data_IF_367737340267
#
_entry.id   IF_367737340267
#
_cell.length_a   1.000
_cell.length_b   1.000
_cell.length_c   1.000
_cell.angle_alpha   90.00
_cell.angle_beta   90.00
_cell.angle_gamma   90.00
#
_symmetry.space_group_name_H-M   'P 1'
#
loop_
_entity.id
_entity.type
_entity.pdbx_description
1 polymer ?
#
# COMPACT_ATOMS: atom_id res chain seq x y z
N UNK A 1 -5.32 -24.21 -23.46
CA UNK A 1 -6.02 -22.57 -23.54
C UNK A 1 -6.19 -21.86 -22.70
N UNK A 2 -5.50 -21.27 -22.47
CA UNK A 2 -5.80 -19.89 -21.27
C UNK A 2 -6.69 -19.19 -21.77
N UNK A 3 -8.07 -19.37 -21.40
CA UNK A 3 -9.07 -18.02 -22.44
C UNK A 3 -8.30 -16.80 -21.17
N UNK A 4 -7.60 -15.68 -21.84
CA UNK A 4 -7.70 -14.47 -21.68
C UNK A 4 -8.94 -13.70 -21.25
N UNK A 5 -9.42 -14.02 -19.98
CA UNK A 5 -10.60 -12.86 -19.52
C UNK A 5 -9.96 -11.56 -19.12
N UNK A 6 -9.87 -10.99 -20.47
CA UNK A 6 -9.72 -9.35 -20.41
C UNK A 6 -11.25 -8.99 -19.78
N UNK A 7 -10.19 -8.10 -18.47
CA UNK A 7 -11.37 -7.75 -18.07
C UNK A 7 -12.59 -6.91 -18.77
N UNK A 8 -13.53 -7.55 -18.67
CA UNK A 8 -14.59 -6.33 -19.48
C UNK A 8 -14.87 -5.09 -18.49
N UNK A 9 -14.04 -4.08 -18.67
CA UNK A 9 -14.65 -2.73 -18.08
C UNK A 9 -15.98 -2.15 -17.94
N UNK A 10 -16.28 -2.95 -19.19
CA UNK A 10 -17.79 -2.25 -19.18
C UNK A 10 -18.44 -2.35 -18.00
N UNK A 11 -18.55 -3.35 -17.00
CA UNK A 11 -19.55 -3.49 -15.96
C UNK A 11 -19.37 -2.44 -14.75
N UNK A 12 -17.99 -2.08 -14.91
CA UNK A 12 -17.50 -0.71 -13.51
C UNK A 12 -18.38 0.29 -13.43
N UNK A 13 -19.36 0.21 -12.72
CA UNK A 13 -19.93 1.42 -12.49
C UNK A 13 -19.18 3.18 -12.06
N UNK A 14 -18.19 2.58 -11.35
CA UNK A 14 -17.14 3.26 -10.61
C UNK A 14 -16.34 3.86 -11.47
N UNK A 15 -16.21 5.05 -11.28
CA UNK A 15 -15.09 5.81 -11.79
C UNK A 15 -13.45 5.44 -11.01
N UNK A 16 -12.27 5.63 -11.28
CA UNK A 16 -10.67 5.05 -10.87
C UNK A 16 -10.42 6.41 -10.46
N UNK A 17 -10.10 5.96 -8.97
CA UNK A 17 -8.64 7.41 -8.31
C UNK A 17 -7.84 6.40 -7.82
N UNK A 18 -6.64 6.99 -8.33
CA UNK A 18 -5.24 6.16 -7.87
C UNK A 18 -5.04 6.99 -6.95
N UNK A 19 -3.90 6.75 -5.46
CA UNK A 19 -3.38 7.35 -5.03
C UNK A 19 -1.99 6.44 -4.08
N UNK A 20 -1.17 6.96 -4.82
CA UNK A 20 -0.10 6.12 -4.84
C UNK A 20 1.73 7.25 -4.67
N UNK A 21 1.66 7.16 -3.26
CA UNK A 21 3.14 8.21 -3.70
C UNK A 21 4.70 7.83 -4.06
N UNK A 22 4.20 7.04 -5.20
CA UNK A 22 5.34 6.92 -6.04
C UNK A 22 4.02 7.14 -7.65
N UNK A 23 4.53 8.20 -8.60
CA UNK A 23 3.75 9.15 -9.47
C UNK A 23 4.42 7.63 -10.41
N UNK A 24 5.82 7.15 -10.55
CA UNK A 24 5.99 6.44 -12.16
C UNK A 24 5.08 4.95 -11.58
N UNK A 25 5.06 4.26 -10.85
CA UNK A 25 3.59 3.46 -10.30
C UNK A 25 1.80 3.50 -10.48
N UNK A 26 2.12 4.96 -9.83
CA UNK A 26 0.50 5.09 -10.41
C UNK A 26 0.11 5.42 -11.34
N UNK A 27 1.27 5.85 -12.51
CA UNK A 27 0.81 6.33 -14.17
C UNK A 27 0.69 4.89 -14.37
N UNK A 28 1.81 3.74 -14.12
CA UNK A 28 1.68 2.71 -14.69
C UNK A 28 0.29 1.76 -14.68
N UNK A 29 -0.50 1.74 -13.14
CA UNK A 29 -1.35 1.17 -12.55
C UNK A 29 -2.55 2.02 -12.81
N UNK A 30 -2.64 2.80 -13.68
CA UNK A 30 -3.60 4.22 -14.19
C UNK A 30 -3.66 3.53 -15.38
N UNK A 31 -2.54 3.21 -16.70
CA UNK A 31 -2.32 2.91 -17.78
C UNK A 31 -3.08 1.42 -17.91
N UNK A 32 -2.76 0.83 -16.81
CA UNK A 32 -3.46 -1.13 -16.85
C UNK A 32 -4.73 -0.91 -16.58
N UNK A 33 -5.17 -0.33 -15.42
CA UNK A 33 -6.83 -0.23 -14.71
C UNK A 33 -7.79 0.74 -15.52
N UNK A 34 -7.36 1.74 -15.86
CA UNK A 34 -8.51 2.70 -16.08
C UNK A 34 -8.54 2.88 -17.43
N UNK A 35 -8.15 1.91 -18.74
CA UNK A 35 -7.96 2.07 -20.03
C UNK A 35 -8.68 0.86 -20.67
N UNK A 36 -10.46 0.82 -20.78
CA UNK A 36 -11.12 -0.05 -21.73
C UNK A 36 -10.39 -0.63 -23.12
N UNK A 37 -9.82 -1.47 -23.53
CA UNK A 37 -9.40 -1.74 -24.77
C UNK A 37 -10.32 -2.02 -25.96
N UNK A 38 -11.40 -2.04 -25.43
CA UNK A 38 -12.58 -2.39 -26.63
C UNK A 38 -13.72 -1.19 -26.76
N UNK A 39 -13.73 -0.49 -25.79
CA UNK A 39 -14.86 0.97 -25.93
C UNK A 39 -13.94 2.13 -26.30
N UNK A 40 -12.61 2.32 -25.80
CA UNK A 40 -11.52 3.15 -25.63
C UNK A 40 -12.10 4.26 -24.14
N UNK A 41 -12.88 3.65 -23.64
CA UNK A 41 -13.45 5.10 -22.56
C UNK A 41 -12.04 4.84 -21.25
N UNK A 42 -12.40 6.04 -20.41
CA UNK A 42 -11.19 6.29 -19.93
C UNK A 42 -11.79 6.81 -18.61
N UNK A 43 -12.18 5.26 -17.79
CA UNK A 43 -12.60 5.55 -16.59
C UNK A 43 -11.97 6.06 -15.38
N UNK A 44 -10.84 6.68 -15.40
CA UNK A 44 -9.85 7.00 -15.15
C UNK A 44 -10.49 8.85 -14.08
N UNK A 45 -10.49 9.30 -13.21
CA UNK A 45 -11.01 10.40 -12.18
C UNK A 45 -9.72 10.82 -12.17
N UNK A 46 -8.62 10.60 -11.73
CA UNK A 46 -7.39 10.51 -11.39
C UNK A 46 -6.27 10.13 -11.08
N UNK A 47 -4.96 10.39 -11.02
CA UNK A 47 -3.72 10.22 -10.20
C UNK A 47 -3.21 11.25 -9.63
N UNK A 48 -3.21 10.97 -8.25
CA UNK A 48 -2.62 11.83 -7.33
C UNK A 48 -1.46 11.11 -6.20
N UNK A 49 -0.47 11.87 -5.34
CA UNK A 49 0.65 11.13 -4.37
C UNK A 49 0.31 11.51 -3.24
N UNK A 50 -0.27 12.09 -2.78
CA UNK A 50 -0.71 12.66 -1.83
C UNK A 50 -2.49 12.59 -0.97
N UNK A 51 -2.40 12.37 0.19
CA UNK A 51 -3.50 12.24 1.03
C UNK A 51 -4.39 13.33 0.55
N UNK A 52 -3.98 14.81 0.71
CA UNK A 52 -4.75 16.15 0.84
C UNK A 52 -4.96 16.00 -0.91
N UNK A 53 -4.47 16.26 -1.76
CA UNK A 53 -4.50 15.63 -3.16
C UNK A 53 -5.69 14.83 -3.80
N UNK A 54 -5.68 13.96 -2.75
CA UNK A 54 -7.09 12.94 -3.44
C UNK A 54 -7.79 12.91 -2.56
N UNK A 55 -8.23 13.73 -1.17
CA UNK A 55 -9.43 14.13 -0.53
C UNK A 55 -10.18 15.87 -1.38
N UNK A 56 -9.26 16.38 -1.93
CA UNK A 56 -9.44 17.02 -2.72
C UNK A 56 -10.45 16.33 -4.23
N UNK A 57 -9.81 15.78 -4.45
CA UNK A 57 -10.39 15.25 -5.84
C UNK A 57 -11.75 14.39 -5.78
N UNK A 58 -11.83 14.05 -4.09
CA UNK A 58 -13.01 13.39 -4.10
C UNK A 58 -14.07 14.07 -3.97
N UNK A 59 -14.22 15.26 -3.04
CA UNK A 59 -14.81 16.11 -3.04
C UNK A 59 -15.16 16.71 -4.34
N UNK A 60 -14.39 17.13 -4.99
CA UNK A 60 -14.96 17.88 -6.61
C UNK A 60 -15.92 16.53 -7.29
N UNK A 61 -15.58 15.39 -6.77
CA UNK A 61 -16.30 14.11 -7.38
C UNK A 61 -17.80 14.23 -6.96
N UNK A 62 -18.93 13.76 -7.76
CA UNK A 62 -20.00 13.47 -7.76
C UNK A 62 -20.39 11.69 -7.98
N UNK A 63 -19.34 11.52 -8.62
CA UNK A 63 -19.24 9.97 -9.14
C UNK A 63 -18.60 9.01 -7.96
N UNK A 64 -19.34 7.61 -8.30
CA UNK A 64 -18.95 6.41 -7.05
C UNK A 64 -17.53 6.28 -7.62
N UNK A 65 -16.71 6.39 -6.73
CA UNK A 65 -15.33 5.72 -6.56
C UNK A 65 -15.00 4.45 -6.10
N UNK A 66 -14.29 3.71 -6.90
CA UNK A 66 -13.36 2.56 -7.15
C UNK A 66 -11.34 3.40 -6.98
N UNK A 67 -11.15 3.56 -5.49
CA UNK A 67 -10.11 4.18 -5.28
C UNK A 67 -8.95 3.07 -4.39
N UNK A 68 -8.11 3.21 -5.53
CA UNK A 68 -6.50 2.56 -5.32
C UNK A 68 -5.53 3.38 -4.56
N UNK A 69 -5.47 2.70 -3.12
CA UNK A 69 -4.78 3.88 -2.42
C UNK A 69 -3.12 2.69 -1.75
N UNK A 70 -1.68 3.59 -2.23
CA UNK A 70 -0.68 2.64 -1.69
C UNK A 70 -0.48 3.26 -0.26
N UNK A 71 0.01 2.12 0.39
CA UNK A 71 -0.11 2.41 1.83
C UNK A 71 1.17 3.08 2.83
N UNK A 72 2.01 4.22 1.53
CA UNK A 72 2.51 5.23 1.58
C UNK A 72 2.31 6.27 0.63
N UNK A 73 2.32 7.50 1.22
CA UNK A 73 2.25 8.57 0.13
C UNK A 73 2.60 9.96 1.00
N UNK A 74 3.45 10.65 -0.09
CA UNK A 74 3.87 11.95 -0.22
C UNK A 74 3.70 12.46 1.29
N UNK A 75 2.38 12.64 1.78
CA UNK A 75 2.01 13.87 3.15
C UNK A 75 1.46 13.02 4.39
N UNK A 76 1.19 11.37 3.90
CA UNK A 76 0.68 10.25 5.38
C UNK A 76 0.89 9.37 4.87
N UNK A 77 -0.17 8.40 5.21
CA UNK A 77 -0.12 6.96 5.00
C UNK A 77 -1.59 6.45 4.67
N UNK A 78 -1.40 5.81 3.64
CA UNK A 78 -2.57 5.19 3.02
C UNK A 78 -4.05 4.71 3.91
N UNK A 79 -3.23 3.84 5.12
CA UNK A 79 -4.74 3.69 6.24
C UNK A 79 -4.81 5.21 6.80
N UNK A 80 -4.30 6.35 7.01
CA UNK A 80 -4.82 7.61 7.24
C UNK A 80 -6.18 8.01 6.27
N UNK A 81 -5.43 7.95 5.15
CA UNK A 81 -6.66 8.59 4.25
C UNK A 81 -7.77 7.20 3.58
N UNK A 82 -7.68 6.23 4.24
CA UNK A 82 -9.03 5.15 4.12
C UNK A 82 -9.89 5.95 4.85
N UNK A 83 -8.96 5.99 6.38
CA UNK A 83 -9.98 6.37 6.86
C UNK A 83 -10.71 7.72 7.71
N UNK A 84 -9.90 8.88 6.45
CA UNK A 84 -10.46 9.98 6.38
C UNK A 84 -11.64 10.10 5.71
N UNK A 85 -11.23 8.84 4.61
CA UNK A 85 -12.74 9.01 3.18
C UNK A 85 -13.58 8.24 4.03
N UNK A 86 -13.69 7.30 5.46
CA UNK A 86 -14.71 6.66 5.12
C UNK A 86 -14.80 7.12 7.19
N UNK A 87 -14.43 8.80 7.19
CA UNK A 87 -15.31 9.46 8.36
C UNK A 87 -16.29 10.49 7.72
N UNK A 88 -17.70 9.47 7.93
CA UNK A 88 -18.63 10.64 7.86
C UNK A 88 -18.68 12.10 7.94
N UNK A 89 -17.68 12.86 8.79
CA UNK A 89 -18.08 14.36 9.01
C UNK A 89 -17.18 15.14 7.86
N UNK A 90 -16.74 14.09 6.48
CA UNK A 90 -15.87 15.00 5.68
C UNK A 90 -16.59 14.86 4.29
N UNK A 91 -17.51 14.00 4.09
CA UNK A 91 -18.21 13.63 2.79
C UNK A 91 -19.78 13.36 2.62
N UNK A 92 -20.40 14.38 2.36
CA UNK A 92 -21.99 13.96 2.35
C UNK A 92 -22.56 12.89 0.94
N UNK A 93 -21.49 12.35 0.54
CA UNK A 93 -22.12 10.99 -0.42
C UNK A 93 -21.29 9.65 -0.02
N UNK A 94 -20.52 9.46 0.99
CA UNK A 94 -19.45 8.49 1.58
C UNK A 94 -19.99 7.02 0.83
N UNK A 95 -21.64 6.63 1.18
CA UNK A 95 -22.10 5.38 1.11
C UNK A 95 -21.64 4.56 -0.35
N UNK A 96 -20.87 5.25 -1.26
CA UNK A 96 -20.64 4.40 -2.87
C UNK A 96 -19.24 4.41 -2.87
N UNK A 97 -18.18 4.88 -2.15
CA UNK A 97 -17.27 4.86 -2.74
C UNK A 97 -16.37 3.25 -1.89
N UNK A 98 -15.66 2.99 -2.82
CA UNK A 98 -14.76 1.37 -2.40
C UNK A 98 -13.26 1.76 -2.39
N UNK A 99 -12.70 1.21 -1.18
CA UNK A 99 -11.23 1.88 -1.53
C UNK A 99 -10.16 0.16 -1.45
N UNK A 100 -9.73 0.43 -2.00
CA UNK A 100 -8.54 -0.86 -2.08
C UNK A 100 -7.54 -0.70 -1.64
N UNK A 101 -6.87 -0.73 -0.54
CA UNK A 101 -5.47 -0.27 0.09
C UNK A 101 -4.55 -1.34 -0.14
N UNK A 102 -3.10 -0.89 -0.57
CA UNK A 102 -2.14 -1.95 -1.76
C UNK A 102 -0.96 -1.52 -0.58
N UNK A 103 -0.69 -2.82 0.13
CA UNK A 103 0.22 -2.53 1.32
C UNK A 103 1.77 -3.37 0.44
N UNK A 104 2.76 -2.35 0.08
CA UNK A 104 4.43 -3.49 -0.04
C UNK A 104 4.86 -3.86 1.07
N UNK A 105 4.25 -4.45 1.80
CA UNK A 105 5.23 -5.00 3.13
C UNK A 105 4.54 -6.10 3.61
N UNK A 106 5.49 -6.80 4.03
CA UNK A 106 5.58 -8.19 4.96
C UNK A 106 5.85 -8.21 6.44
N UNK A 107 5.48 -6.90 7.12
CA UNK A 107 5.71 -6.19 8.14
C UNK A 107 4.83 -6.14 8.88
N UNK A 108 4.44 -7.39 10.35
CA UNK A 108 2.91 -7.52 10.53
C UNK A 108 2.13 -6.16 11.31
N UNK A 109 3.07 -5.17 11.53
CA UNK A 109 2.55 -3.78 12.45
C UNK A 109 1.61 -3.19 11.78
N UNK A 110 1.87 -2.60 10.20
CA UNK A 110 1.20 -1.83 9.27
C UNK A 110 0.25 -3.06 8.69
N UNK A 111 0.10 -4.27 8.68
CA UNK A 111 -0.28 -5.15 8.40
C UNK A 111 -1.79 -5.41 9.18
N UNK A 112 -1.35 -5.69 10.53
CA UNK A 112 -2.54 -5.34 11.42
C UNK A 112 -3.05 -3.74 11.70
N UNK A 113 -2.80 -2.63 11.47
CA UNK A 113 -3.33 -1.66 11.21
C UNK A 113 -4.36 -1.40 9.80
N UNK A 114 -3.73 -1.81 9.13
CA UNK A 114 -4.51 -2.13 7.66
C UNK A 114 -6.24 -2.90 8.00
N UNK A 115 -5.76 -4.16 8.77
CA UNK A 115 -7.31 -4.92 9.03
C UNK A 115 -7.79 -4.09 10.10
N UNK A 116 -7.44 -3.63 11.00
CA UNK A 116 -8.33 -2.49 11.45
C UNK A 116 -9.26 -1.16 11.22
N UNK A 117 -8.36 -0.99 9.55
CA UNK A 117 -8.85 0.21 8.68
C UNK A 117 -10.19 -0.09 8.55
N UNK A 118 -10.70 0.64 8.10
CA UNK A 118 -12.08 0.81 7.30
C UNK A 118 -11.84 0.27 6.08
N UNK A 119 -10.40 -0.15 5.52
CA UNK A 119 -10.62 -0.14 3.89
C UNK A 119 -11.75 -1.38 3.92
N UNK A 120 -12.07 -1.47 2.41
CA UNK A 120 -12.98 -2.35 2.16
C UNK A 120 -12.29 -3.43 1.62
N UNK A 121 -11.37 -3.32 0.80
CA UNK A 121 -10.35 -4.60 0.06
C UNK A 121 -8.72 -4.37 0.54
N UNK A 122 -7.89 -5.13 0.94
CA UNK A 122 -6.89 -5.21 1.70
C UNK A 122 -5.79 -6.08 0.64
N UNK A 123 -5.17 -5.64 0.08
CA UNK A 123 -3.86 -6.47 -0.64
C UNK A 123 -2.30 -6.13 -0.46
N UNK A 124 -1.45 -7.06 -0.79
CA UNK A 124 -0.18 -6.81 -0.71
C UNK A 124 0.26 -6.80 -2.15
N UNK A 125 1.22 -6.41 -2.01
CA UNK A 125 1.94 -5.99 -3.37
C UNK A 125 2.09 -7.51 -4.42
N UNK A 126 2.17 -8.44 -3.87
CA UNK A 126 2.11 -9.88 -3.87
C UNK A 126 0.56 -10.53 -4.51
N UNK A 127 0.11 -10.05 -3.79
CA UNK A 127 -1.62 -10.27 -3.92
C UNK A 127 -2.18 -9.73 -5.35
N UNK A 128 -1.42 -9.01 -6.16
CA UNK A 128 -2.02 -8.53 -7.16
C UNK A 128 -1.78 -9.21 -8.59
N UNK A 129 -1.37 -10.74 -8.11
CA UNK A 129 -0.82 -12.04 -8.95
C UNK A 129 -1.87 -12.80 -9.83
N UNK A 130 -2.22 -12.58 -10.87
CA UNK A 130 -3.57 -13.63 -11.77
C UNK A 130 -4.48 -13.97 -11.20
N UNK A 131 -4.44 -14.80 -9.64
CA UNK A 131 -5.53 -15.54 -9.28
C UNK A 131 -6.32 -14.60 -8.04
N UNK A 132 -5.51 -13.55 -7.77
CA UNK A 132 -6.22 -12.56 -6.50
C UNK A 132 -7.48 -11.61 -7.45
N UNK A 133 -7.37 -11.49 -8.84
CA UNK A 133 -7.62 -10.23 -9.41
C UNK A 133 -9.30 -10.93 -9.66
N UNK A 134 -9.85 -12.03 -9.50
CA UNK A 134 -10.58 -12.31 -10.09
C UNK A 134 -11.79 -12.22 -8.47
N UNK A 135 -11.23 -12.66 -7.23
CA UNK A 135 -11.40 -12.15 -5.50
C UNK A 135 -11.86 -10.84 -5.60
N UNK A 136 -10.97 -10.09 -6.29
CA UNK A 136 -11.10 -8.32 -5.72
C UNK A 136 -12.67 -7.63 -6.87
N UNK A 137 -12.46 -7.94 -8.03
CA UNK A 137 -13.62 -7.82 -8.42
C UNK A 137 -15.18 -8.15 -8.04
N UNK A 138 -14.64 -9.69 -7.56
CA UNK A 138 -15.80 -10.15 -7.40
C UNK A 138 -16.65 -9.33 -5.63
N UNK A 139 -15.48 -8.88 -5.02
CA UNK A 139 -15.52 -7.94 -3.84
C UNK A 139 -15.51 -6.94 -4.32
N UNK A 140 -15.46 -6.11 -4.69
CA UNK A 140 -16.34 -4.89 -5.24
C UNK A 140 -17.44 -5.27 -5.71
N UNK A 141 -18.20 -6.11 -6.79
CA UNK A 141 -19.06 -6.33 -6.82
C UNK A 141 -19.95 -6.27 -5.88
N UNK A 142 -20.17 -7.65 -5.45
CA UNK A 142 -20.67 -7.60 -4.27
C UNK A 142 -20.73 -6.88 -3.04
N UNK A 143 -19.75 -5.74 -3.12
CA UNK A 143 -19.46 -4.55 -1.66
C UNK A 143 -19.11 -5.27 -0.20
N UNK A 144 -18.24 -6.39 -0.73
CA UNK A 144 -17.88 -6.80 0.23
C UNK A 144 -16.53 -7.28 0.96
N UNK A 145 -16.05 -6.59 2.06
CA UNK A 145 -14.80 -7.02 3.14
C UNK A 145 -13.93 -8.15 1.78
N UNK A 146 -12.42 -7.97 2.11
CA UNK A 146 -11.91 -8.54 0.98
C UNK A 146 -10.47 -8.62 1.84
N UNK A 147 -9.56 -9.42 2.07
CA UNK A 147 -8.67 -9.28 2.87
C UNK A 147 -7.59 -10.49 1.94
N UNK A 148 -6.31 -9.91 1.41
CA UNK A 148 -5.14 -11.20 0.84
C UNK A 148 -5.34 -12.28 1.64
N UNK A 149 -5.62 -13.43 1.55
CA UNK A 149 -4.98 -14.41 2.40
C UNK A 149 -3.63 -14.41 2.77
N UNK A 150 -2.48 -13.44 1.90
CA UNK A 150 -1.00 -13.62 2.65
C UNK A 150 -1.13 -13.42 3.80
N UNK A 151 -1.86 -11.64 3.76
CA UNK A 151 -2.23 -11.28 5.49
C UNK A 151 -2.22 -11.86 6.34
N UNK A 152 -2.97 -12.51 5.95
CA UNK A 152 -3.63 -13.85 7.40
C UNK A 152 -2.48 -15.00 7.74
N UNK A 153 -1.70 -15.16 6.30
CA UNK A 153 -0.68 -16.36 6.80
C UNK A 153 0.24 -15.65 7.71
N UNK A 154 0.44 -14.21 7.48
CA UNK A 154 2.10 -13.68 7.94
C UNK A 154 1.71 -13.11 9.18
N UNK A 155 0.09 -12.80 9.39
CA UNK A 155 -0.06 -12.30 10.68
C UNK A 155 -0.64 -14.14 11.84
N UNK A 156 -0.37 -14.91 11.34
CA UNK A 156 -0.73 -15.87 12.45
C UNK A 156 0.47 -16.21 13.21
N UNK A 157 0.18 -16.66 14.54
CA UNK A 157 0.82 -16.75 15.54
C UNK A 157 1.72 -17.17 15.38
N UNK A 158 1.58 -18.82 14.83
CA UNK A 158 2.27 -19.85 14.48
C UNK A 158 3.95 -19.77 14.02
N UNK A 159 3.84 -18.56 12.63
CA UNK A 159 4.72 -18.51 11.87
C UNK A 159 5.51 -16.66 12.22
N UNK A 160 4.99 -16.59 13.50
CA UNK A 160 5.85 -15.30 14.20
C UNK A 160 6.76 -15.46 14.98
N UNK A 161 7.80 -14.91 15.27
CA UNK A 161 9.13 -14.66 16.15
C UNK A 161 8.19 -13.25 16.92
N UNK A 162 8.13 -12.99 17.97
CA UNK A 162 8.15 -11.49 18.12
C UNK A 162 9.53 -10.86 17.91
N UNK A 163 10.44 -10.93 18.19
CA UNK A 163 11.75 -10.70 17.71
C UNK A 163 11.64 -10.04 16.26
N UNK A 164 11.16 -10.56 15.42
CA UNK A 164 11.19 -10.34 13.82
C UNK A 164 10.30 -9.01 13.36
N UNK A 165 9.80 -8.61 14.16
CA UNK A 165 9.28 -7.24 13.76
C UNK A 165 10.10 -5.80 13.92
N UNK A 166 10.22 -5.67 12.74
CA UNK A 166 10.74 -3.85 12.84
C UNK A 166 9.83 -2.97 13.12
N UNK A 167 9.84 -2.03 14.34
CA UNK A 167 9.27 -0.82 14.35
C UNK A 167 8.99 -0.37 12.80
N UNK A 168 8.22 0.93 13.20
CA UNK A 168 8.28 1.90 11.81
C UNK A 168 9.65 2.64 11.87
N UNK A 169 9.93 3.45 12.87
CA UNK A 169 11.36 3.75 12.97
C UNK A 169 12.85 2.62 12.77
N UNK A 170 12.52 1.46 12.55
CA UNK A 170 13.24 1.00 12.26
C UNK A 170 13.10 0.26 10.50
N UNK A 171 12.01 0.44 10.28
CA UNK A 171 11.67 0.20 8.71
C UNK A 171 12.23 1.91 7.65
N UNK A 172 12.10 2.74 8.85
CA UNK A 172 12.44 4.22 8.29
C UNK A 172 13.95 4.08 7.78
N UNK A 173 14.71 3.40 8.62
CA UNK A 173 16.28 3.33 9.10
C UNK A 173 16.84 2.29 7.91
N UNK A 174 15.92 0.94 7.54
CA UNK A 174 16.06 0.24 6.88
C UNK A 174 16.29 0.57 5.52
N UNK A 175 15.20 1.44 5.27
CA UNK A 175 15.37 1.98 3.73
C UNK A 175 16.29 2.62 3.32
N UNK A 176 16.75 3.47 4.63
CA UNK A 176 18.08 4.77 4.32
C UNK A 176 19.23 3.45 4.08
N UNK A 177 19.26 2.69 4.74
CA UNK A 177 20.48 1.63 4.31
C UNK A 177 20.71 0.81 3.20
N UNK A 178 19.29 0.86 2.76
CA UNK A 178 19.38 0.00 1.48
C UNK A 178 19.84 1.76 0.30
N UNK A 179 19.58 2.85 0.71
CA UNK A 179 19.58 4.30 -0.20
C UNK A 179 21.66 3.64 -0.19
N UNK A 180 21.64 3.38 1.03
CA UNK A 180 23.74 3.32 1.06
C UNK A 180 23.58 4.28 2.48
N UNK A 181 23.31 5.02 2.79
CA UNK A 181 23.36 6.69 3.36
C UNK A 181 24.03 5.84 4.21
N UNK A 182 24.93 6.71 5.25
CA UNK A 182 25.61 6.03 6.56
C UNK A 182 25.17 6.40 7.52
N UNK A 183 25.28 5.75 8.95
CA UNK A 183 24.62 6.96 9.62
C UNK A 183 24.51 8.32 10.66
N UNK A 184 25.01 8.64 9.80
CA UNK A 184 25.51 10.20 9.94
C UNK A 184 24.30 10.54 8.91
N UNK A 185 24.05 10.70 8.12
CA UNK A 185 23.64 10.97 6.60
C UNK A 185 21.87 10.26 7.28
N UNK A 186 21.55 9.10 8.09
CA UNK A 186 20.46 8.66 8.39
C UNK A 186 19.94 9.06 9.73
N UNK A 187 20.98 9.87 10.35
CA UNK A 187 20.99 10.67 11.78
C UNK A 187 20.20 12.10 11.39
N UNK A 188 20.57 12.29 10.19
CA UNK A 188 20.83 13.95 9.82
C UNK A 188 18.67 13.86 9.45
N UNK A 189 18.92 13.14 8.46
CA UNK A 189 17.61 12.95 7.35
C UNK A 189 16.32 12.29 8.00
N UNK A 190 16.66 11.63 9.72
CA UNK A 190 15.75 11.36 10.72
C UNK A 190 15.60 12.08 11.78
N UNK A 191 16.15 13.45 11.67
CA UNK A 191 16.84 14.30 12.70
C UNK A 191 16.66 13.81 13.89
N UNK A 192 17.82 13.05 14.31
CA UNK A 192 18.45 11.88 15.32
C UNK A 192 19.84 12.16 15.57
N UNK A 193 20.39 12.12 16.67
CA UNK A 193 22.19 11.78 16.82
C UNK A 193 22.35 10.61 16.11
N UNK A 194 23.60 10.67 15.58
CA UNK A 194 24.13 9.80 15.08
C UNK A 194 24.28 8.38 15.99
N UNK A 195 24.65 8.35 16.91
CA UNK A 195 24.77 7.30 17.82
C UNK A 195 23.28 6.79 18.26
N UNK A 196 21.90 7.20 17.96
CA UNK A 196 20.78 6.83 17.80
C UNK A 196 20.24 6.00 16.24
N UNK A 197 20.56 6.59 15.04
CA UNK A 197 20.72 5.66 14.27
C UNK A 197 22.00 4.86 14.17
N UNK A 198 22.98 4.51 14.90
CA UNK A 198 23.42 3.55 14.87
C UNK A 198 22.81 2.52 15.59
N UNK A 199 22.34 2.45 16.75
CA UNK A 199 21.59 1.70 17.66
C UNK A 199 20.57 0.96 16.85
N UNK A 200 19.59 1.85 16.04
CA UNK A 200 18.37 1.42 14.92
C UNK A 200 18.69 0.77 14.29
N UNK A 201 20.00 1.14 13.20
CA UNK A 201 20.68 0.32 12.58
C UNK A 201 21.34 -1.08 12.93
N UNK A 202 21.56 -1.23 14.36
CA UNK A 202 22.24 -2.26 14.78
C UNK A 202 20.77 -3.54 15.51
N UNK A 203 19.81 -2.46 15.71
CA UNK A 203 18.29 -3.24 16.04
C UNK A 203 18.05 -4.13 14.84
N UNK A 204 18.10 -3.31 13.27
CA UNK A 204 17.47 -3.82 11.98
C UNK A 204 18.73 -5.11 11.64
N UNK A 205 19.58 -5.25 11.81
CA UNK A 205 20.65 -5.87 11.54
C UNK A 205 20.08 -7.55 12.41
N UNK A 206 20.36 -7.07 13.55
CA UNK A 206 19.69 -8.24 14.74
C UNK A 206 18.41 -8.89 14.36
N UNK A 207 17.36 -8.31 13.83
CA UNK A 207 16.05 -8.29 14.06
C UNK A 207 15.92 -9.20 12.51
N UNK A 208 16.53 -8.61 11.62
CA UNK A 208 16.84 -9.33 10.05
C UNK A 208 17.54 -10.80 9.69
N UNK A 209 18.18 -10.80 10.98
CA UNK A 209 19.33 -12.04 11.52
C UNK A 209 20.20 -11.84 10.31
N UNK A 210 20.29 -10.62 9.71
CA UNK A 210 21.09 -10.45 9.06
C UNK A 210 22.96 -10.31 9.87
N UNK A 211 24.14 -10.84 9.06
CA UNK A 211 25.36 -10.66 9.37
C UNK A 211 26.20 -9.59 9.59
N UNK A 212 25.73 -8.09 8.45
CA UNK A 212 26.18 -6.92 8.50
C UNK A 212 25.06 -5.88 8.27
N UNK A 213 25.62 -4.96 7.52
CA UNK A 213 24.38 -3.69 7.45
C UNK A 213 23.99 -4.07 5.81
N UNK A 214 24.83 -4.64 4.93
CA UNK A 214 24.70 -4.82 3.33
C UNK A 214 24.20 -6.22 3.38
N UNK A 215 23.86 -7.02 4.15
CA UNK A 215 23.47 -8.45 3.96
C UNK A 215 21.62 -7.97 4.43
N UNK A 216 21.92 -6.93 5.59
CA UNK A 216 20.07 -6.39 6.01
C UNK A 216 19.94 -5.91 4.85
N UNK A 217 20.11 -4.94 3.68
CA UNK A 217 19.94 -4.32 2.66
C UNK A 217 19.38 -5.73 1.76
N UNK A 218 20.42 -6.46 1.19
CA UNK A 218 19.78 -7.26 0.66
C UNK A 218 18.83 -8.10 0.80
N UNK A 219 18.59 -8.42 2.21
CA UNK A 219 17.36 -9.35 2.87
C UNK A 219 16.28 -8.46 2.75
N UNK A 220 16.44 -7.09 2.55
CA UNK A 220 15.03 -6.34 2.81
C UNK A 220 14.63 -6.04 1.67
N UNK A 221 15.56 -6.24 0.49
CA UNK A 221 14.94 -6.05 -1.00
C UNK A 221 14.89 -7.66 -1.04
N UNK A 222 14.82 -8.66 -0.72
CA UNK A 222 14.68 -9.87 -1.17
C UNK A 222 13.58 -10.41 -1.17
N UNK A 223 13.24 -9.53 0.58
CA UNK A 223 11.65 -10.08 1.68
C UNK A 223 10.52 -8.50 1.38
N UNK A 224 11.39 -7.96 0.44
CA UNK A 224 9.84 -6.87 0.17
C UNK A 224 9.84 -5.96 1.38
N UNK A 225 11.17 -5.64 2.30
CA UNK A 225 10.71 -4.99 3.20
C UNK A 225 10.69 -3.60 2.76
N UNK A 226 11.17 -3.03 1.79
CA UNK A 226 11.55 -1.63 1.35
C UNK A 226 10.84 -1.53 0.03
N UNK A 227 10.96 -0.38 -0.37
CA UNK A 227 10.52 -0.24 -1.75
C UNK A 227 12.44 0.09 -3.18
#
# INVERSE_FOLDING_TARGET
MAEDHLIKHSEWEHRILICCGHKPTAISMATFLAIDPESNTNNLLGVCTSESECLELIENSTDSLLIFISGRLDDGSGISLVNAIHDQSLTASVEDHITVLTLNTVNPLPLRDALNSNANIILTHRGFENSTIHHVLHAVNQRIKYVDPLIRHILDPSHFKKSDLLSERELDVLELVCDGMTNHEIGHKLHIADVTARQHVQAVIRKLHAKNRTDSAVKAIREELVE
#
